data_IF_055382070674
#
_entry.id   IF_055382070674
#
_cell.length_a   1.000
_cell.length_b   1.000
_cell.length_c   1.000
_cell.angle_alpha   90.00
_cell.angle_beta   90.00
_cell.angle_gamma   90.00
#
_symmetry.space_group_name_H-M   'P 1'
#
loop_
_entity.id
_entity.type
_entity.pdbx_description
1 polymer ?
#
# COMPACT_ATOMS: atom_id res chain seq x y z
N UNK A 1 -31.52 -57.14 -17.28
CA UNK A 1 -30.61 -56.84 -15.99
C UNK A 1 -29.32 -56.39 -15.98
N UNK A 2 -28.14 -56.87 -16.59
CA UNK A 2 -26.73 -56.39 -16.79
C UNK A 2 -26.50 -54.84 -17.57
N UNK A 3 -27.84 -54.59 -18.49
CA UNK A 3 -27.66 -53.68 -19.87
C UNK A 3 -28.60 -52.44 -18.78
N UNK A 4 -29.40 -52.31 -17.25
CA UNK A 4 -29.92 -51.58 -16.89
C UNK A 4 -28.79 -50.95 -15.69
N UNK A 5 -28.35 -52.16 -15.53
CA UNK A 5 -27.28 -51.64 -14.48
C UNK A 5 -26.05 -50.65 -14.92
N UNK A 6 -25.37 -50.95 -15.98
CA UNK A 6 -24.67 -50.28 -16.72
C UNK A 6 -24.92 -48.85 -17.26
N UNK A 7 -26.56 -48.82 -17.34
CA UNK A 7 -27.08 -47.22 -18.13
C UNK A 7 -27.16 -46.29 -16.56
N UNK A 8 -27.69 -47.22 -15.29
CA UNK A 8 -27.19 -46.44 -14.13
C UNK A 8 -26.44 -45.97 -13.67
N UNK A 9 -24.97 -46.98 -13.74
CA UNK A 9 -23.42 -46.37 -13.84
C UNK A 9 -23.07 -45.22 -14.43
N UNK A 10 -23.55 -45.32 -15.54
CA UNK A 10 -23.22 -44.17 -16.87
C UNK A 10 -24.11 -43.11 -16.21
N UNK A 11 -25.45 -42.77 -15.58
CA UNK A 11 -25.80 -41.49 -15.26
C UNK A 11 -25.19 -41.38 -14.08
N UNK A 12 -24.66 -42.10 -13.20
CA UNK A 12 -24.51 -41.64 -11.85
C UNK A 12 -22.62 -40.82 -12.12
N UNK A 13 -21.96 -41.66 -13.25
CA UNK A 13 -20.73 -41.02 -13.48
C UNK A 13 -20.79 -39.69 -14.35
N UNK A 14 -21.96 -39.87 -14.77
CA UNK A 14 -22.41 -37.88 -15.87
C UNK A 14 -22.55 -37.47 -14.59
N UNK A 15 -23.43 -37.51 -13.98
CA UNK A 15 -24.14 -36.50 -12.72
C UNK A 15 -22.67 -36.06 -11.19
N UNK A 16 -21.39 -37.01 -11.54
CA UNK A 16 -20.29 -36.39 -10.37
C UNK A 16 -19.73 -35.44 -11.42
N UNK A 17 -19.92 -35.52 -12.95
CA UNK A 17 -18.89 -34.37 -13.08
C UNK A 17 -19.09 -32.75 -13.80
N UNK A 18 -20.56 -32.36 -12.75
CA UNK A 18 -20.85 -31.66 -12.55
C UNK A 18 -20.80 -30.49 -11.33
N UNK A 19 -19.90 -31.07 -10.22
CA UNK A 19 -19.76 -30.54 -9.38
C UNK A 19 -18.42 -29.97 -9.42
N UNK A 20 -17.60 -30.05 -10.19
CA UNK A 20 -16.63 -29.10 -10.39
C UNK A 20 -16.64 -27.80 -10.86
N UNK A 21 -17.64 -26.58 -10.50
CA UNK A 21 -17.11 -25.61 -10.42
C UNK A 21 -16.00 -25.01 -8.88
N UNK A 22 -15.01 -25.03 -9.58
CA UNK A 22 -14.27 -24.10 -8.02
C UNK A 22 -14.71 -22.92 -8.44
N UNK A 23 -15.68 -22.32 -7.42
CA UNK A 23 -16.05 -20.92 -7.85
C UNK A 23 -14.78 -20.05 -7.74
N UNK A 24 -13.99 -19.86 -8.24
CA UNK A 24 -12.68 -19.19 -8.48
C UNK A 24 -13.49 -17.18 -8.14
N UNK A 25 -13.01 -16.99 -6.96
CA UNK A 25 -14.10 -15.36 -7.10
C UNK A 25 -13.47 -14.16 -8.12
N UNK A 26 -14.38 -13.96 -8.98
CA UNK A 26 -14.31 -12.93 -9.66
C UNK A 26 -13.50 -11.78 -9.01
N UNK A 27 -13.17 -10.97 -10.48
CA UNK A 27 -12.22 -9.89 -9.73
C UNK A 27 -13.41 -8.90 -9.05
N UNK A 28 -14.41 -9.19 -9.90
CA UNK A 28 -15.13 -7.95 -9.09
C UNK A 28 -15.81 -8.67 -7.60
N UNK A 29 -16.19 -9.61 -7.32
CA UNK A 29 -15.81 -10.10 -5.96
C UNK A 29 -15.05 -9.82 -5.16
N UNK A 30 -13.48 -9.98 -5.30
CA UNK A 30 -12.72 -9.59 -5.13
C UNK A 30 -12.51 -7.81 -4.63
N UNK A 31 -12.58 -6.86 -5.55
CA UNK A 31 -12.92 -5.85 -5.20
C UNK A 31 -13.83 -5.33 -4.01
N UNK A 32 -15.07 -6.20 -4.17
CA UNK A 32 -16.14 -5.94 -3.17
C UNK A 32 -15.48 -6.52 -1.85
N UNK A 33 -14.80 -7.71 -1.46
CA UNK A 33 -14.19 -8.00 -0.50
C UNK A 33 -13.36 -6.89 -0.37
N UNK A 34 -12.35 -6.67 -0.83
CA UNK A 34 -11.09 -5.34 -0.46
C UNK A 34 -12.44 -4.12 0.16
N UNK A 35 -13.11 -3.72 -0.74
CA UNK A 35 -13.78 -2.56 -0.06
C UNK A 35 -14.58 -2.80 1.31
N UNK A 36 -15.31 -4.04 1.40
CA UNK A 36 -15.48 -4.18 3.11
C UNK A 36 -14.21 -4.42 4.03
N UNK A 37 -13.06 -5.09 3.66
CA UNK A 37 -11.77 -5.35 4.56
C UNK A 37 -11.22 -3.71 4.75
N UNK A 38 -11.50 -2.26 4.29
CA UNK A 38 -11.23 -1.30 4.25
C UNK A 38 -12.02 -1.37 5.27
N UNK A 39 -13.44 -0.92 4.42
CA UNK A 39 -14.77 -0.85 5.77
C UNK A 39 -14.29 -0.82 7.48
N UNK A 40 -14.21 -2.18 7.36
CA UNK A 40 -13.76 -2.52 8.59
C UNK A 40 -13.00 -2.04 9.40
N UNK A 41 -11.50 -2.21 8.98
CA UNK A 41 -10.13 -1.74 9.52
C UNK A 41 -10.61 0.03 9.63
N UNK A 42 -11.37 0.77 8.80
CA UNK A 42 -11.54 2.10 9.53
C UNK A 42 -12.42 1.83 11.20
N UNK A 43 -13.35 1.39 10.65
CA UNK A 43 -14.49 0.96 11.74
C UNK A 43 -13.55 0.79 13.04
N UNK A 44 -13.01 -0.31 12.84
CA UNK A 44 -12.52 -0.82 14.19
C UNK A 44 -10.82 -0.28 14.71
N UNK A 45 -10.83 0.82 13.72
CA UNK A 45 -9.33 1.52 14.19
C UNK A 45 -9.56 3.18 15.02
N UNK A 46 -11.60 3.12 14.46
CA UNK A 46 -12.32 4.29 15.20
C UNK A 46 -11.41 5.61 13.94
N UNK A 47 -11.38 5.24 12.71
CA UNK A 47 -10.69 6.52 11.73
C UNK A 47 -11.45 7.14 11.41
N UNK A 48 -11.24 8.31 11.48
CA UNK A 48 -12.07 9.84 11.14
C UNK A 48 -11.71 10.20 9.58
N UNK A 49 -12.35 9.60 8.52
CA UNK A 49 -12.19 10.56 7.79
C UNK A 49 -12.61 12.00 6.95
N UNK A 50 -11.99 12.61 6.90
CA UNK A 50 -12.13 13.87 6.10
C UNK A 50 -12.23 13.69 4.86
N UNK A 51 -12.37 14.94 4.30
CA UNK A 51 -12.38 15.55 2.78
C UNK A 51 -11.08 15.58 2.13
N UNK A 52 -11.34 15.60 1.07
CA UNK A 52 -9.84 16.54 0.18
C UNK A 52 -10.13 18.25 0.73
N UNK A 53 -11.47 19.02 0.17
CA UNK A 53 -11.56 20.08 0.77
C UNK A 53 -11.48 20.21 1.39
N UNK A 54 -11.41 19.73 2.76
CA UNK A 54 -11.23 19.52 4.29
C UNK A 54 -9.54 19.78 4.42
N UNK A 55 -9.53 18.67 4.19
CA UNK A 55 -7.38 18.97 4.23
C UNK A 55 -7.03 19.69 2.96
N UNK A 56 -7.39 20.42 2.42
CA UNK A 56 -6.69 21.26 1.37
C UNK A 56 -6.63 22.77 2.03
N UNK A 57 -7.72 22.93 3.20
CA UNK A 57 -7.64 24.08 3.65
C UNK A 57 -6.37 24.43 4.76
N UNK A 58 -5.45 23.35 5.33
CA UNK A 58 -4.42 23.81 5.63
C UNK A 58 -3.23 22.56 5.61
N UNK A 59 -3.82 21.30 5.29
CA UNK A 59 -2.93 20.11 4.60
C UNK A 59 -2.60 19.40 5.68
N UNK A 60 -3.73 19.60 7.16
CA UNK A 60 -2.88 18.50 8.16
C UNK A 60 -4.18 17.73 8.47
N UNK A 61 -3.70 16.59 9.18
CA UNK A 61 -4.95 15.51 9.52
C UNK A 61 -4.64 15.68 11.31
N UNK A 62 -5.21 15.79 11.99
CA UNK A 62 -5.46 15.40 13.24
C UNK A 62 -5.36 14.33 13.65
N UNK A 63 -4.05 14.26 14.50
CA UNK A 63 -3.04 12.13 14.98
C UNK A 63 -4.28 12.13 16.21
N UNK A 64 -4.45 13.00 17.09
CA UNK A 64 -5.12 12.78 18.35
C UNK A 64 -6.95 12.36 17.67
N UNK A 65 -7.13 12.69 16.77
CA UNK A 65 -8.91 12.56 16.13
C UNK A 65 -8.65 11.21 15.04
N UNK A 66 -7.38 10.72 14.78
CA UNK A 66 -7.36 9.63 14.17
C UNK A 66 -7.76 10.43 12.50
N UNK A 67 -7.50 11.27 11.83
CA UNK A 67 -8.08 11.89 10.83
C UNK A 67 -7.34 11.22 10.05
N UNK A 68 -8.21 10.92 8.68
CA UNK A 68 -7.25 10.41 7.44
C UNK A 68 -8.13 11.53 6.27
N UNK A 69 -7.17 11.69 5.02
CA UNK A 69 -7.67 12.31 4.12
C UNK A 69 -8.34 10.56 3.41
N UNK A 70 -9.58 10.99 2.54
CA UNK A 70 -9.22 10.04 1.13
C UNK A 70 -9.27 10.85 0.23
N UNK A 71 -8.38 10.17 -0.86
CA UNK A 71 -8.24 10.32 -2.35
C UNK A 71 -8.93 9.75 -2.69
N UNK A 72 -9.92 10.19 -3.28
CA UNK A 72 -11.69 9.71 -3.78
C UNK A 72 -10.93 8.84 -5.34
N UNK A 73 -10.62 9.57 -5.73
CA UNK A 73 -9.64 9.41 -7.26
C UNK A 73 -9.24 7.61 -7.13
N UNK A 74 -8.54 7.50 -6.35
CA UNK A 74 -7.76 6.42 -5.73
C UNK A 74 -8.25 5.21 -5.13
N UNK A 75 -8.89 5.69 -3.91
CA UNK A 75 -8.99 4.80 -3.12
C UNK A 75 -8.36 5.48 -1.47
N UNK A 76 -7.12 5.67 -1.75
CA UNK A 76 -6.10 5.91 -0.68
C UNK A 76 -6.72 6.87 0.69
N UNK A 77 -6.39 6.05 2.11
CA UNK A 77 -6.55 7.08 2.86
C UNK A 77 -4.97 7.30 3.50
N UNK A 78 -4.99 8.53 3.54
CA UNK A 78 -3.74 9.06 3.90
C UNK A 78 -3.71 10.17 5.66
N UNK A 79 -2.75 9.89 6.76
CA UNK A 79 -3.05 10.38 7.45
C UNK A 79 -1.43 10.86 7.69
N UNK A 80 -0.73 11.99 8.02
CA UNK A 80 0.05 12.83 8.13
C UNK A 80 0.63 13.05 9.51
N UNK A 81 1.31 11.75 10.55
CA UNK A 81 1.93 11.63 11.70
C UNK A 81 2.59 13.01 11.84
N UNK A 82 3.56 12.87 10.81
CA UNK A 82 4.74 14.03 11.02
C UNK A 82 4.98 14.60 9.65
N UNK A 83 4.71 16.02 9.49
CA UNK A 83 5.22 16.57 7.96
C UNK A 83 6.69 16.16 7.87
N UNK A 84 7.45 16.53 8.45
CA UNK A 84 8.95 16.60 8.57
C UNK A 84 9.47 18.12 8.57
N UNK A 85 10.48 18.02 9.11
CA UNK A 85 11.14 19.39 9.11
C UNK A 85 12.47 20.02 7.94
N UNK A 86 12.40 19.10 6.81
CA UNK A 86 13.21 19.47 5.56
C UNK A 86 12.53 20.03 4.60
N UNK A 87 12.94 20.23 3.51
CA UNK A 87 11.97 21.08 2.51
C UNK A 87 11.36 20.04 1.37
N UNK A 88 10.29 20.87 0.59
CA UNK A 88 9.89 19.95 -0.76
C UNK A 88 11.21 19.89 -1.31
N UNK A 89 10.50 19.20 -2.49
CA UNK A 89 11.20 18.43 -3.75
C UNK A 89 10.82 19.39 -4.47
N UNK A 90 11.72 20.60 -5.46
CA UNK A 90 11.33 21.53 -6.49
C UNK A 90 11.15 20.85 -7.72
N UNK A 91 10.37 21.72 -8.55
CA UNK A 91 10.44 21.16 -9.83
C UNK A 91 11.99 20.87 -10.86
N UNK A 92 11.96 19.13 -11.29
CA UNK A 92 13.16 19.47 -11.86
C UNK A 92 14.28 18.64 -10.83
N UNK A 93 13.81 18.44 -9.80
CA UNK A 93 14.73 18.13 -8.57
C UNK A 93 14.44 15.94 -8.53
N UNK A 94 15.61 15.19 -7.96
CA UNK A 94 15.77 14.46 -7.87
C UNK A 94 15.95 14.10 -6.51
N UNK A 95 15.58 13.83 -5.58
CA UNK A 95 16.06 13.77 -4.03
C UNK A 95 15.89 11.94 -3.78
N UNK A 96 16.82 11.57 -2.81
CA UNK A 96 17.08 10.56 -1.93
C UNK A 96 16.55 10.47 -0.84
N UNK A 97 16.18 9.43 -0.48
CA UNK A 97 15.59 9.28 0.61
C UNK A 97 15.50 7.77 1.66
N UNK A 98 16.00 7.47 2.87
CA UNK A 98 15.80 6.81 3.77
C UNK A 98 14.26 6.61 4.07
N UNK A 99 14.07 5.17 4.19
CA UNK A 99 12.45 4.96 4.31
C UNK A 99 13.00 3.43 5.47
N UNK A 100 12.04 4.04 6.24
CA UNK A 100 11.52 3.04 7.34
C UNK A 100 10.27 2.32 7.52
N UNK A 101 9.63 1.61 7.14
CA UNK A 101 7.99 0.84 7.02
C UNK A 101 8.16 -0.25 7.86
N UNK A 102 6.54 -0.69 8.28
CA UNK A 102 5.46 -1.71 8.34
C UNK A 102 4.58 -2.00 7.38
N UNK A 103 4.29 -2.80 6.87
CA UNK A 103 3.22 -3.26 5.76
C UNK A 103 3.07 -4.31 6.41
N UNK A 104 1.16 -4.10 6.94
CA UNK A 104 -0.03 -5.00 7.23
C UNK A 104 -0.63 -5.03 6.01
N UNK A 105 -1.71 -6.57 6.52
CA UNK A 105 -2.63 -7.17 5.79
C UNK A 105 -3.62 -6.49 6.44
N UNK A 106 -4.46 -5.91 5.55
CA UNK A 106 -5.74 -4.77 6.04
C UNK A 106 -7.27 -6.30 6.80
N UNK A 107 -6.89 -7.03 5.94
CA UNK A 107 -7.94 -8.12 6.32
C UNK A 107 -7.58 -8.70 7.40
N UNK A 108 -6.40 -9.02 8.15
CA UNK A 108 -6.21 -9.90 9.43
C UNK A 108 -5.23 -8.69 10.62
N UNK A 109 -4.59 -7.92 9.94
CA UNK A 109 -3.81 -7.27 11.03
C UNK A 109 -2.34 -7.71 10.84
N UNK A 110 -1.82 -8.95 10.56
CA UNK A 110 -0.68 -9.53 10.08
C UNK A 110 0.24 -8.71 9.05
N UNK A 111 1.10 -8.54 9.81
CA UNK A 111 2.50 -7.93 9.42
C UNK A 111 2.80 -8.19 7.96
N UNK A 112 2.70 -8.18 6.86
CA UNK A 112 3.60 -8.85 5.62
C UNK A 112 4.66 -8.70 5.45
N UNK A 113 5.71 -7.14 5.95
CA UNK A 113 6.89 -7.07 5.72
C UNK A 113 7.19 -5.76 6.32
N UNK A 114 8.39 -5.43 6.87
CA UNK A 114 9.20 -4.36 7.36
C UNK A 114 10.90 -4.29 7.27
N UNK A 115 11.25 -3.18 7.57
CA UNK A 115 12.53 -3.01 7.28
C UNK A 115 12.88 -2.30 9.11
N UNK A 116 12.38 -2.65 9.71
CA UNK A 116 12.37 -1.76 11.21
C UNK A 116 13.26 -2.19 12.28
N UNK A 117 13.94 -3.25 12.07
CA UNK A 117 15.03 -4.24 12.62
C UNK A 117 16.20 -3.96 11.91
N UNK A 118 16.32 -3.80 10.55
CA UNK A 118 17.38 -3.98 9.51
C UNK A 118 18.05 -2.86 10.05
N UNK A 119 19.52 -3.41 9.48
CA UNK A 119 20.70 -2.23 10.02
C UNK A 119 20.60 -1.28 8.97
N UNK A 120 20.40 -1.35 8.07
CA UNK A 120 20.33 -0.53 6.64
C UNK A 120 18.76 0.37 6.64
N UNK A 121 18.00 1.35 6.08
CA UNK A 121 17.03 1.29 5.70
C UNK A 121 16.68 0.98 4.07
N UNK A 122 15.96 1.03 3.91
CA UNK A 122 15.39 0.89 2.27
C UNK A 122 15.81 2.47 1.93
N UNK A 123 16.43 2.27 0.21
CA UNK A 123 16.32 4.00 -0.15
C UNK A 123 15.71 4.06 -1.69
N UNK A 124 15.18 5.03 -1.48
CA UNK A 124 14.58 5.50 -2.82
C UNK A 124 14.72 7.03 -3.30
N UNK A 125 14.69 7.01 -4.76
CA UNK A 125 15.02 8.79 -4.88
C UNK A 125 13.42 9.19 -5.41
N UNK A 126 13.14 9.86 -5.32
CA UNK A 126 12.01 10.87 -5.57
C UNK A 126 12.36 11.89 -6.54
N UNK A 127 11.79 11.99 -7.81
CA UNK A 127 12.10 12.51 -9.07
C UNK A 127 10.68 14.24 -8.64
N UNK A 128 10.50 15.03 -8.89
CA UNK A 128 9.60 16.18 -9.49
C UNK A 128 9.33 16.50 -10.89
N UNK A 129 8.74 16.34 -11.88
CA UNK A 129 8.32 16.99 -12.95
C UNK A 129 7.52 17.64 -13.09
N UNK A 130 7.29 19.16 -13.11
CA UNK A 130 6.07 19.85 -12.78
C UNK A 130 5.73 19.60 -11.86
N UNK A 131 4.37 19.06 -11.62
CA UNK A 131 3.82 18.56 -10.48
C UNK A 131 3.23 17.39 -9.84
N UNK A 132 3.78 16.32 -11.19
CA UNK A 132 4.00 15.04 -10.86
C UNK A 132 5.38 14.41 -10.49
N UNK A 133 4.81 13.46 -9.49
CA UNK A 133 5.73 12.62 -8.46
C UNK A 133 6.17 11.24 -9.27
N UNK A 134 7.18 10.88 -9.46
CA UNK A 134 7.86 9.72 -9.58
C UNK A 134 8.99 9.48 -8.83
N UNK A 135 8.58 7.60 -8.86
CA UNK A 135 9.71 7.15 -7.65
C UNK A 135 10.31 5.91 -8.20
N UNK A 136 11.50 5.60 -7.44
CA UNK A 136 12.25 4.14 -7.72
C UNK A 136 13.02 3.50 -6.36
N UNK A 137 12.88 2.44 -6.08
CA UNK A 137 14.27 1.72 -4.91
C UNK A 137 15.35 1.65 -5.55
N UNK A 138 16.45 1.99 -5.13
CA UNK A 138 18.05 1.82 -5.39
C UNK A 138 18.69 0.48 -4.76
N UNK A 139 18.47 -0.05 -5.29
CA UNK A 139 20.07 -1.63 -5.30
C UNK A 139 20.56 -0.66 -4.25
N UNK A 140 20.86 -1.27 -2.90
CA UNK A 140 21.50 -1.00 -1.66
C UNK A 140 23.08 -0.84 -2.28
N UNK A 141 24.13 -0.60 -1.36
CA UNK A 141 25.45 -0.55 -1.45
C UNK A 141 25.77 -2.23 -1.68
N UNK A 142 26.53 -2.63 -2.25
CA UNK A 142 26.82 -4.12 -2.27
C UNK A 142 26.27 -5.48 -2.73
N UNK A 143 26.21 -6.22 -1.92
CA UNK A 143 25.30 -7.18 -2.21
C UNK A 143 23.71 -7.26 -1.08
N UNK A 144 23.74 -6.48 -0.40
CA UNK A 144 22.71 -5.60 0.59
C UNK A 144 21.56 -4.98 -0.30
N UNK A 145 20.69 -5.72 -0.69
CA UNK A 145 19.25 -4.99 -1.03
C UNK A 145 18.26 -4.52 -0.38
N UNK A 146 17.82 -3.47 0.10
CA UNK A 146 16.69 -2.97 0.66
C UNK A 146 15.23 -4.17 0.71
N UNK A 147 14.82 -4.34 1.31
CA UNK A 147 13.81 -5.27 1.67
C UNK A 147 12.62 -4.95 0.72
N UNK A 148 11.72 -4.08 0.12
CA UNK A 148 11.35 -3.48 -0.78
C UNK A 148 11.67 -3.94 -2.16
N UNK A 149 13.20 -3.67 -2.42
CA UNK A 149 13.94 -3.80 -3.43
C UNK A 149 14.04 -5.58 -4.07
N UNK A 150 13.96 -6.47 -2.93
CA UNK A 150 13.92 -7.64 -2.35
C UNK A 150 12.69 -8.79 -2.85
N UNK A 151 11.61 -7.67 -2.12
CA UNK A 151 10.53 -8.86 -2.27
C UNK A 151 9.87 -8.12 -3.64
N UNK A 152 9.38 -6.81 -3.92
CA UNK A 152 8.84 -6.33 -4.83
C UNK A 152 9.27 -5.73 -5.94
N UNK A 153 10.97 -5.61 -5.82
CA UNK A 153 11.62 -4.91 -7.18
C UNK A 153 11.50 -3.16 -7.38
N UNK A 154 11.98 -3.06 -7.92
CA UNK A 154 12.24 -1.57 -7.54
C UNK A 154 11.40 -0.39 -7.60
N UNK A 155 9.95 -0.87 -8.38
CA UNK A 155 8.46 -0.41 -8.07
C UNK A 155 8.17 0.00 -6.79
N UNK A 156 8.47 1.39 -6.96
CA UNK A 156 7.65 1.83 -5.74
C UNK A 156 6.33 2.12 -5.83
N UNK A 157 5.26 1.64 -4.44
CA UNK A 157 3.85 1.49 -4.61
C UNK A 157 3.45 3.22 -4.59
N UNK A 158 2.28 3.11 -5.21
CA UNK A 158 2.06 4.81 -6.21
C UNK A 158 1.26 5.33 -5.01
N UNK A 159 0.53 4.65 -3.72
CA UNK A 159 0.44 5.89 -2.51
C UNK A 159 1.23 6.25 -1.75
N UNK A 160 2.78 5.30 -2.20
CA UNK A 160 4.07 5.92 -1.73
C UNK A 160 4.50 7.09 -1.86
N UNK A 161 4.27 7.67 -3.11
CA UNK A 161 4.42 8.87 -3.25
C UNK A 161 3.36 10.01 -2.93
N UNK A 162 2.46 9.72 -3.02
CA UNK A 162 1.12 10.72 -2.82
C UNK A 162 1.65 11.82 -1.57
N UNK A 163 2.37 11.45 -0.48
CA UNK A 163 2.52 11.99 0.05
C UNK A 163 3.66 13.21 -0.02
N UNK A 164 4.33 13.62 -0.93
CA UNK A 164 5.60 14.33 -0.90
C UNK A 164 4.76 15.93 -1.38
N UNK A 165 3.87 16.13 -2.10
CA UNK A 165 3.44 17.59 -1.89
C UNK A 165 3.09 18.09 -0.09
N UNK A 166 2.54 17.29 0.38
CA UNK A 166 2.54 17.57 1.83
C UNK A 166 3.33 17.74 3.02
N UNK A 167 4.60 16.98 2.38
CA UNK A 167 5.67 16.47 3.30
C UNK A 167 6.75 16.78 3.28
N UNK A 168 7.47 17.37 4.16
CA UNK A 168 8.86 17.60 4.10
C UNK A 168 10.02 16.74 4.63
N UNK A 169 10.18 16.01 4.26
CA UNK A 169 11.18 14.87 4.54
C UNK A 169 12.36 15.64 5.05
N UNK A 170 13.32 15.95 6.50
CA UNK A 170 14.20 16.31 6.79
C UNK A 170 15.69 15.05 6.88
N UNK A 171 16.42 15.63 7.96
CA UNK A 171 17.26 14.40 8.37
C UNK A 171 16.67 13.85 10.00
N UNK A 172 17.33 12.64 10.32
CA UNK A 172 16.74 11.74 11.23
C UNK A 172 15.53 12.84 12.07
N UNK A 173 16.10 13.51 12.56
CA UNK A 173 15.08 14.75 13.62
C UNK A 173 14.04 15.30 12.62
N UNK A 174 13.86 15.08 11.44
CA UNK A 174 13.07 15.98 10.78
C UNK A 174 12.20 15.12 9.41
N UNK A 175 12.47 13.51 10.37
CA UNK A 175 12.05 12.68 8.97
C UNK A 175 10.05 13.00 9.64
N UNK A 176 9.87 13.06 8.14
CA UNK A 176 7.99 12.89 7.59
C UNK A 176 7.60 11.47 8.39
N UNK A 177 7.14 11.46 8.72
CA UNK A 177 6.16 10.13 9.00
C UNK A 177 4.16 10.44 8.87
N UNK A 178 3.53 9.08 8.15
CA UNK A 178 2.97 8.75 6.94
C UNK A 178 2.34 7.38 7.60
N UNK A 179 1.00 7.40 7.64
CA UNK A 179 0.17 5.81 7.54
C UNK A 179 -0.82 6.08 6.25
N UNK A 180 -1.04 5.08 5.95
CA UNK A 180 -1.73 4.78 4.35
C UNK A 180 -2.55 3.42 4.59
N UNK A 181 -3.58 4.06 4.24
CA UNK A 181 -4.63 2.40 4.02
C UNK A 181 -4.68 2.42 2.49
N UNK A 182 -4.37 1.46 1.68
CA UNK A 182 -3.83 1.43 0.40
C UNK A 182 -4.40 0.16 -0.49
N UNK A 183 -5.39 0.47 -1.01
CA UNK A 183 -6.11 -0.83 -2.20
C UNK A 183 -5.08 -1.30 -3.00
N UNK A 184 -5.41 -2.43 -3.30
CA UNK A 184 -4.31 -3.32 -4.14
C UNK A 184 -3.92 -2.56 -5.46
N UNK A 185 -4.57 -1.76 -6.35
CA UNK A 185 -4.08 -1.42 -7.28
C UNK A 185 -2.95 0.27 -6.86
N UNK A 186 -2.86 0.84 -5.83
CA UNK A 186 -2.29 1.80 -5.44
C UNK A 186 -1.10 0.88 -4.62
N UNK A 187 -0.75 -0.45 -4.58
CA UNK A 187 -0.12 -1.06 -3.34
C UNK A 187 1.34 -1.93 -4.41
N UNK A 188 1.71 -2.51 -3.69
CA UNK A 188 2.85 -3.69 -4.39
C UNK A 188 1.99 -4.30 -5.07
N UNK A 189 3.18 -4.87 -6.67
CA UNK A 189 2.77 -5.83 -7.89
C UNK A 189 1.48 -7.22 -6.96
N UNK A 190 2.68 -7.20 -5.53
CA UNK A 190 1.46 -8.29 -5.34
C UNK A 190 0.22 -8.34 -4.71
N UNK A 191 0.30 -7.00 -3.84
CA UNK A 191 -1.50 -6.70 -3.50
C UNK A 191 -2.28 -6.67 -4.67
N UNK A 192 -1.80 -5.89 -5.62
CA UNK A 192 -2.81 -5.91 -7.27
C UNK A 192 -3.08 -7.25 -7.62
N UNK A 193 -2.11 -7.88 -7.88
CA UNK A 193 -2.00 -9.53 -8.35
C UNK A 193 -3.60 -9.78 -7.41
N UNK A 194 -3.40 -10.19 -6.31
CA UNK A 194 -3.78 -10.71 -5.45
C UNK A 194 -5.28 -10.04 -4.62
N UNK A 195 -5.38 -9.09 -5.10
CA UNK A 195 -6.69 -7.64 -4.76
C UNK A 195 -6.76 -8.03 -3.35
N UNK A 196 -5.96 -7.31 -2.88
CA UNK A 196 -5.59 -7.68 -1.14
C UNK A 196 -5.10 -5.78 -0.67
N UNK A 197 -5.93 -5.43 0.40
CA UNK A 197 -5.54 -3.76 0.74
C UNK A 197 -4.38 -3.81 2.16
N UNK A 198 -3.29 -2.90 1.58
CA UNK A 198 -2.72 -2.73 2.82
C UNK A 198 -2.52 -1.57 3.95
N UNK A 199 -2.18 -1.40 4.61
CA UNK A 199 -1.70 -0.75 5.29
C UNK A 199 -0.34 -0.51 6.18
N UNK A 200 -0.11 0.95 5.72
CA UNK A 200 1.55 1.11 5.46
C UNK A 200 1.80 1.79 6.96
N UNK A 201 2.41 2.15 7.89
CA UNK A 201 3.16 2.94 8.60
C UNK A 201 4.79 3.43 8.05
N UNK A 202 4.82 4.31 7.61
CA UNK A 202 6.30 4.65 6.96
C UNK A 202 7.06 6.02 7.35
N UNK A 203 8.49 6.08 7.86
CA UNK A 203 9.11 7.07 8.12
C UNK A 203 10.01 7.53 6.87
N UNK A 204 9.94 8.51 6.41
CA UNK A 204 10.90 8.94 5.67
C UNK A 204 11.63 10.35 6.07
N UNK A 205 13.35 9.65 5.81
CA UNK A 205 14.31 10.57 6.02
C UNK A 205 15.00 10.74 4.92
N UNK A 206 15.86 12.61 4.65
CA UNK A 206 16.38 12.96 3.42
C UNK A 206 17.80 12.31 3.95
N UNK A 207 18.51 11.69 3.04
CA UNK A 207 19.91 11.11 3.01
C UNK A 207 20.72 12.91 3.58
N UNK A 208 22.20 12.37 3.87
CA UNK A 208 23.08 13.38 4.56
C UNK A 208 23.45 14.73 3.57
N UNK A 209 23.40 14.06 2.36
CA UNK A 209 23.88 14.42 0.90
C UNK A 209 23.14 15.59 -0.16
N UNK A 210 22.23 15.91 0.25
CA UNK A 210 21.21 16.66 -0.53
C UNK A 210 20.38 17.93 -0.15
#
# INVERSE_FOLDING_TARGET
MKRILYLAVLFVVASASFISCDDEETYAEQKEREARQIENWISQHNIREISMTEFLRDTVTDVDRNEYVLFSDNGVYMQIVKRGGGRAIKPGEQLYYNVRFVEVRVSNGDTITMNLYQSEPDVFYVKRTGDNYSASFIPGTGDILGIMARFYGYSVPNAWIMPFPYIKPGMLDGAAKVRLIVPHNQGTQTAAANVYPTFYEITISSQKWQ
#
